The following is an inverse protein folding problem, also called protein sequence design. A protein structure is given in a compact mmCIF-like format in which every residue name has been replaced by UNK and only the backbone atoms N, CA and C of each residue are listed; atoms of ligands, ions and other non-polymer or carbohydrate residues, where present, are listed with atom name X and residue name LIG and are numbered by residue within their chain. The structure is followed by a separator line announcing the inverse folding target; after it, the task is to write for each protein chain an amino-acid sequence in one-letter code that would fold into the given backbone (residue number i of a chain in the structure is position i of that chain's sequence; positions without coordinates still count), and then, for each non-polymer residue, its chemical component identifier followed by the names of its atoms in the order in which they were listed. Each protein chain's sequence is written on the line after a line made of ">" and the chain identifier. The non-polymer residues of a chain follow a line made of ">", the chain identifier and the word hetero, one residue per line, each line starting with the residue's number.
data_IF_473463344947
#
_entry.id   IF_473463344947
#
_cell.length_a   1.000
_cell.length_b   1.000
_cell.length_c   1.000
_cell.angle_alpha   90.00
_cell.angle_beta   90.00
_cell.angle_gamma   90.00
#
_symmetry.space_group_name_H-M   'P 1'
#
loop_
_entity.id
_entity.type
_entity.pdbx_description
1 polymer ?
#
# COMPACT_ATOMS: atom_id res chain seq x y z
N UNK A 1 11.05 13.30 5.72
CA UNK A 1 10.24 14.13 5.42
C UNK A 1 8.66 12.76 4.96
N UNK A 2 7.83 13.50 5.53
CA UNK A 2 6.39 12.44 5.47
C UNK A 2 6.07 13.30 4.30
N UNK A 3 6.05 11.92 3.40
CA UNK A 3 5.07 12.52 1.66
C UNK A 3 3.47 12.43 2.36
N UNK A 4 3.02 13.33 1.94
CA UNK A 4 1.53 13.56 1.62
C UNK A 4 0.93 12.91 0.53
N UNK A 5 0.05 12.13 0.89
CA UNK A 5 -0.83 12.16 -0.18
C UNK A 5 -1.88 12.18 -0.71
N UNK A 6 -2.24 13.15 -1.43
CA UNK A 6 -3.28 14.07 -1.89
C UNK A 6 -4.71 13.37 -1.77
N UNK A 7 -5.46 14.02 -0.87
CA UNK A 7 -7.12 13.60 -0.32
C UNK A 7 -7.83 12.43 -1.61
N UNK A 8 -8.11 12.05 -1.51
CA UNK A 8 -9.21 10.63 -2.20
C UNK A 8 -8.75 9.71 -1.52
N UNK A 9 -10.59 9.26 -0.52
CA UNK A 9 -10.88 8.09 0.29
C UNK A 9 -9.88 6.48 -0.29
N UNK A 10 -9.33 5.98 0.78
CA UNK A 10 -8.41 4.34 0.70
C UNK A 10 -7.05 4.58 0.20
N UNK A 11 -6.02 4.10 0.91
CA UNK A 11 -4.93 3.87 0.48
C UNK A 11 -4.53 2.99 -0.69
N UNK A 12 -3.87 3.30 -2.05
CA UNK A 12 -4.28 2.68 -2.90
C UNK A 12 -3.02 2.00 -2.87
N UNK A 13 -3.25 0.31 -3.18
CA UNK A 13 -2.11 -0.69 -2.96
C UNK A 13 -1.94 -1.33 -4.66
N UNK A 14 -0.65 -1.37 -4.64
CA UNK A 14 -0.04 -1.89 -6.06
C UNK A 14 1.20 -2.91 -5.68
N UNK A 15 1.13 -3.39 -7.24
CA UNK A 15 2.14 -4.75 -7.53
C UNK A 15 3.04 -3.88 -8.25
N UNK A 16 4.72 -4.14 -8.18
CA UNK A 16 5.39 -3.62 -8.88
C UNK A 16 6.35 -4.52 -9.57
N UNK A 17 6.63 -4.02 -10.92
CA UNK A 17 7.66 -4.93 -11.58
C UNK A 17 8.93 -4.07 -11.88
N UNK A 18 10.01 -4.61 -11.47
CA UNK A 18 11.18 -4.18 -11.45
C UNK A 18 12.09 -5.06 -12.48
N UNK A 19 12.53 -4.20 -13.68
CA UNK A 19 13.77 -4.96 -14.24
C UNK A 19 15.03 -4.20 -14.17
N UNK A 20 16.05 -4.52 -12.98
CA UNK A 20 17.33 -3.92 -12.37
C UNK A 20 18.03 -3.66 -13.49
N UNK A 21 18.93 -2.84 -13.12
CA UNK A 21 20.35 -2.89 -13.91
C UNK A 21 20.84 -1.44 -14.39
N UNK A 22 22.03 -0.82 -14.87
CA UNK A 22 22.24 0.28 -15.15
C UNK A 22 21.02 1.52 -15.87
N UNK A 23 19.70 0.60 -16.52
CA UNK A 23 18.52 1.36 -16.90
C UNK A 23 17.62 0.69 -15.84
N UNK A 24 16.80 0.77 -15.19
CA UNK A 24 16.03 0.20 -14.22
C UNK A 24 14.49 0.57 -14.98
N UNK A 25 13.74 -0.45 -15.47
CA UNK A 25 12.15 -0.97 -15.71
C UNK A 25 11.65 -0.79 -14.63
N UNK A 26 10.73 0.20 -14.81
CA UNK A 26 9.54 -0.18 -14.01
C UNK A 26 7.95 0.09 -14.37
N UNK A 27 7.94 -0.60 -13.64
CA UNK A 27 5.94 -1.09 -14.22
C UNK A 27 4.96 -1.26 -13.16
N UNK A 28 4.02 -0.32 -12.64
CA UNK A 28 3.01 -0.40 -11.65
C UNK A 28 1.68 -0.54 -11.78
N UNK A 29 1.38 -1.77 -11.22
CA UNK A 29 -0.13 -2.11 -11.37
C UNK A 29 -0.56 -1.87 -10.39
N UNK A 30 -2.56 -1.60 -10.40
CA UNK A 30 -3.03 -1.53 -9.21
C UNK A 30 -3.49 -3.33 -9.26
N UNK A 31 -3.99 -3.54 -7.30
CA UNK A 31 -4.54 -4.98 -7.05
C UNK A 31 -5.81 -5.58 -8.32
N UNK A 32 -5.98 -4.82 -9.18
CA UNK A 32 -7.00 -5.23 -10.39
C UNK A 32 -6.09 -5.90 -11.92
N UNK A 33 -4.92 -5.27 -11.75
CA UNK A 33 -3.98 -5.46 -12.77
C UNK A 33 -4.08 -4.46 -14.05
N UNK A 34 -4.60 -3.28 -13.37
CA UNK A 34 -4.78 -1.74 -14.27
C UNK A 34 -3.69 -1.39 -14.39
N UNK A 35 -2.66 -1.07 -16.10
CA UNK A 35 -1.82 -0.44 -15.66
C UNK A 35 -1.61 1.10 -15.40
N UNK A 36 -0.70 1.58 -14.47
CA UNK A 36 -0.89 2.81 -13.70
C UNK A 36 0.71 3.80 -14.12
N UNK A 37 1.38 3.09 -14.60
CA UNK A 37 2.86 3.55 -14.81
C UNK A 37 3.88 2.35 -15.50
N UNK A 38 4.67 3.07 -16.38
CA UNK A 38 5.49 2.60 -17.04
C UNK A 38 6.36 3.16 -17.55
N UNK A 39 7.79 3.09 -17.00
CA UNK A 39 8.75 3.86 -17.43
C UNK A 39 10.29 2.99 -17.23
N UNK A 40 11.77 4.14 -17.67
CA UNK A 40 12.83 3.56 -16.94
C UNK A 40 13.40 4.55 -16.92
N UNK A 41 14.19 4.58 -15.63
CA UNK A 41 15.41 5.46 -15.57
C UNK A 41 16.91 4.79 -15.69
N UNK A 42 17.62 5.53 -16.37
CA UNK A 42 19.21 5.55 -16.25
C UNK A 42 20.04 5.78 -14.84
N UNK A 43 20.69 5.10 -14.19
CA UNK A 43 21.52 5.50 -13.24
C UNK A 43 20.48 6.12 -11.95
N UNK A 44 19.39 4.99 -11.74
CA UNK A 44 18.20 5.21 -10.77
C UNK A 44 19.42 5.18 -8.87
N UNK A 45 18.53 6.34 -8.82
CA UNK A 45 18.98 6.33 -7.33
C UNK A 45 17.97 5.66 -6.70
N UNK A 46 18.31 4.89 -5.38
CA UNK A 46 17.01 3.99 -4.46
C UNK A 46 16.31 4.93 -4.52
N UNK A 47 16.30 6.54 -3.72
CA UNK A 47 15.47 7.43 -3.64
C UNK A 47 14.51 7.61 -4.20
N UNK A 48 15.29 7.96 -5.78
CA UNK A 48 14.51 7.98 -6.61
C UNK A 48 13.26 7.33 -7.24
N UNK A 49 13.59 5.28 -6.91
CA UNK A 49 12.17 5.12 -7.33
C UNK A 49 11.71 4.87 -6.06
N UNK A 50 11.50 4.36 -4.57
CA UNK A 50 10.91 4.65 -3.86
C UNK A 50 10.17 5.62 -3.79
N UNK A 51 10.36 7.22 -4.32
CA UNK A 51 9.41 8.06 -4.13
C UNK A 51 8.76 7.85 -5.83
N UNK A 52 8.99 7.29 -6.28
CA UNK A 52 8.17 7.64 -7.82
C UNK A 52 7.34 6.32 -7.34
N UNK A 53 7.32 4.79 -6.51
CA UNK A 53 6.79 4.18 -6.34
C UNK A 53 5.18 4.63 -5.19
N UNK A 54 6.07 5.05 -4.31
CA UNK A 54 5.26 5.72 -3.46
C UNK A 54 4.13 6.79 -3.67
N UNK A 55 4.29 7.46 -5.09
CA UNK A 55 3.77 8.22 -5.68
C UNK A 55 2.16 7.67 -6.32
N UNK A 56 2.66 6.51 -6.66
CA UNK A 56 1.28 5.81 -6.90
C UNK A 56 0.32 4.86 -6.42
N UNK A 57 0.73 4.55 -5.05
CA UNK A 57 0.14 4.01 -4.08
C UNK A 57 1.30 2.86 -2.90
N UNK A 58 0.93 2.30 -2.41
CA UNK A 58 1.82 1.19 -1.29
C UNK A 58 1.94 -0.22 -1.58
N UNK A 59 3.17 -0.85 -1.82
CA UNK A 59 3.86 -1.68 -2.87
C UNK A 59 3.05 -3.03 -1.39
N UNK A 60 2.27 -3.88 -2.05
CA UNK A 60 2.27 -5.33 -1.78
C UNK A 60 3.25 -6.13 -1.90
N UNK A 61 3.29 -6.25 -3.72
CA UNK A 61 4.50 -7.12 -4.23
C UNK A 61 5.46 -6.35 -4.75
N UNK A 62 6.52 -6.74 -5.37
CA UNK A 62 7.60 -6.51 -5.83
C UNK A 62 8.08 -7.58 -6.57
N UNK A 63 7.96 -7.53 -7.96
CA UNK A 63 8.37 -8.62 -9.02
C UNK A 63 9.32 -8.09 -9.69
N UNK A 64 10.58 -9.23 -10.25
CA UNK A 64 11.28 -8.94 -11.22
C UNK A 64 12.07 -10.53 -11.91
N UNK A 65 12.36 -10.68 -13.20
CA UNK A 65 12.50 -12.23 -13.44
C UNK A 65 13.92 -12.31 -13.29
N UNK A 66 14.56 -11.80 -12.88
CA UNK A 66 15.61 -12.03 -12.15
C UNK A 66 16.34 -13.28 -10.96
N UNK A 67 16.76 -14.40 -11.04
CA UNK A 67 16.29 -15.37 -10.01
C UNK A 67 17.61 -14.99 -9.08
N UNK A 68 18.45 -14.30 -9.38
CA UNK A 68 19.46 -13.91 -8.17
C UNK A 68 19.40 -12.36 -7.58
N UNK A 69 18.29 -12.17 -6.93
CA UNK A 69 18.41 -11.09 -6.04
C UNK A 69 18.77 -9.63 -6.48
N UNK A 70 19.65 -9.38 -6.90
CA UNK A 70 19.91 -7.81 -7.03
C UNK A 70 19.67 -6.96 -5.48
N UNK A 71 20.73 -6.41 -5.30
CA UNK A 71 20.65 -5.80 -3.81
C UNK A 71 19.60 -4.90 -3.61
N UNK A 72 19.28 -4.40 -4.88
CA UNK A 72 18.51 -3.19 -4.84
C UNK A 72 17.29 -3.86 -4.87
N UNK A 73 16.34 -5.10 -5.23
CA UNK A 73 15.27 -5.31 -4.74
C UNK A 73 15.28 -5.75 -3.16
N UNK A 74 16.06 -6.27 -2.89
CA UNK A 74 16.49 -6.83 -0.92
C UNK A 74 16.08 -5.43 -0.72
N UNK A 75 16.57 -4.50 -0.90
CA UNK A 75 16.48 -2.55 0.03
C UNK A 75 15.26 -2.27 -0.56
N UNK A 76 14.96 -2.43 -1.79
CA UNK A 76 13.12 -2.04 -1.52
C UNK A 76 12.43 -3.06 -1.19
N UNK A 77 12.57 -4.27 -1.34
CA UNK A 77 11.11 -5.24 -0.69
C UNK A 77 11.69 -4.90 1.15
N UNK A 78 12.07 -4.33 1.64
CA UNK A 78 12.69 -3.98 3.25
C UNK A 78 12.00 -2.93 3.41
N UNK A 79 12.46 -1.81 2.63
CA UNK A 79 11.80 -0.15 2.66
C UNK A 79 10.41 -0.53 2.76
N UNK A 80 9.49 -1.08 1.72
CA UNK A 80 8.33 -0.75 1.44
C UNK A 80 7.36 -1.92 1.87
N UNK A 81 8.36 -3.12 2.90
CA UNK A 81 7.61 -3.68 3.13
C UNK A 81 6.73 -5.14 2.47
N UNK A 82 7.03 -4.87 0.98
CA UNK A 82 6.30 -5.73 0.03
C UNK A 82 6.74 -7.07 0.28
N UNK A 83 6.38 -7.76 -0.39
CA UNK A 83 6.63 -9.15 -0.57
C UNK A 83 6.98 -9.32 -2.44
N UNK A 84 8.84 -9.76 -2.51
CA UNK A 84 9.29 -10.25 -3.81
C UNK A 84 8.74 -11.41 -4.07
N UNK A 85 8.31 -11.06 -5.50
CA UNK A 85 7.80 -11.90 -6.33
C UNK A 85 9.02 -12.46 -7.42
N UNK A 86 9.66 -13.73 -7.71
CA UNK A 86 10.67 -14.08 -8.48
C UNK A 86 9.98 -15.65 -8.93
N UNK A 87 9.46 -15.53 -10.55
CA UNK A 87 9.39 -16.49 -11.30
C UNK A 87 10.26 -17.36 -11.36
N UNK A 88 10.54 -18.90 -11.02
CA UNK A 88 11.29 -19.95 -10.52
C UNK A 88 11.52 -20.43 -11.99
N UNK A 89 11.31 -20.01 -13.13
CA UNK A 89 11.84 -20.12 -14.22
C UNK A 89 11.70 -18.18 -14.84
N UNK A 90 12.85 -18.45 -15.51
CA UNK A 90 13.05 -17.39 -16.73
C UNK A 90 12.59 -17.61 -17.83
N UNK A 91 11.63 -16.62 -18.46
CA UNK A 91 10.42 -17.01 -19.73
C UNK A 91 11.16 -16.42 -20.75
N UNK A 92 10.79 -16.64 -21.87
CA UNK A 92 11.08 -16.56 -23.28
C UNK A 92 10.76 -15.48 -23.65
N UNK A 93 11.97 -14.75 -24.73
CA UNK A 93 11.67 -13.11 -24.86
C UNK A 93 10.30 -12.97 -25.66
N UNK A 94 9.90 -14.03 -26.51
CA UNK A 94 8.57 -14.12 -27.23
C UNK A 94 7.39 -13.88 -26.38
N UNK A 95 7.11 -14.72 -25.20
CA UNK A 95 5.99 -14.70 -24.60
C UNK A 95 6.13 -13.43 -23.94
N UNK A 96 7.24 -12.64 -23.07
CA UNK A 96 7.36 -11.35 -22.60
C UNK A 96 6.65 -10.40 -24.01
N UNK A 97 7.24 -10.53 -25.37
CA UNK A 97 6.73 -9.25 -25.93
C UNK A 97 5.48 -9.50 -26.35
N UNK A 98 4.31 -10.92 -26.44
CA UNK A 98 2.87 -10.85 -26.59
C UNK A 98 2.61 -10.24 -25.40
N UNK A 99 2.53 -10.40 -23.97
CA UNK A 99 2.17 -9.77 -23.27
C UNK A 99 2.27 -8.59 -22.80
N UNK A 100 3.19 -8.02 -22.90
CA UNK A 100 3.55 -6.86 -22.73
C UNK A 100 2.83 -5.42 -24.10
N UNK A 101 3.32 -6.33 -24.98
CA UNK A 101 2.01 -5.38 -26.49
C UNK A 101 0.87 -5.24 -25.65
N UNK A 102 0.04 -6.16 -25.56
CA UNK A 102 -1.69 -6.15 -25.26
C UNK A 102 -1.71 -5.24 -24.41
N UNK A 103 -1.13 -5.24 -23.38
CA UNK A 103 -1.08 -4.29 -21.43
C UNK A 103 -0.40 -2.86 -22.02
N UNK A 104 0.21 -2.74 -23.31
CA UNK A 104 0.37 -1.43 -23.45
C UNK A 104 -0.03 -0.50 -23.84
N UNK A 105 -1.36 -0.77 -24.14
CA UNK A 105 -2.29 -0.24 -25.31
C UNK A 105 -1.83 0.34 -26.56
N UNK A 106 -0.79 -0.19 -26.99
CA UNK A 106 0.27 0.78 -28.47
C UNK A 106 1.55 1.83 -27.90
N UNK A 107 1.51 1.64 -26.79
CA UNK A 107 2.88 2.48 -26.20
C UNK A 107 4.00 1.41 -26.73
N UNK A 108 4.94 2.28 -27.49
CA UNK A 108 6.27 1.66 -27.82
C UNK A 108 7.51 1.09 -26.57
N UNK A 109 7.51 0.34 -26.04
CA UNK A 109 8.04 0.21 -24.60
C UNK A 109 9.53 -0.45 -25.00
N UNK A 110 10.52 0.20 -24.57
CA UNK A 110 11.76 -0.05 -24.59
C UNK A 110 11.96 -1.73 -23.69
N UNK A 111 13.09 -2.48 -23.84
CA UNK A 111 13.28 -3.89 -23.39
C UNK A 111 13.69 -3.34 -22.02
N UNK A 112 13.30 -2.91 -21.11
CA UNK A 112 13.54 -3.00 -19.91
C UNK A 112 12.32 -2.08 -19.60
N UNK A 113 11.36 -1.81 -20.09
CA UNK A 113 9.78 -1.46 -19.84
C UNK A 113 9.17 -2.63 -19.99
N UNK A 114 9.36 -3.61 -20.94
CA UNK A 114 8.70 -5.04 -21.01
C UNK A 114 9.10 -5.81 -20.43
N UNK A 115 10.20 -5.62 -19.87
CA UNK A 115 10.54 -6.33 -18.80
C UNK A 115 9.99 -6.58 -17.82
N UNK A 116 10.08 -5.31 -17.25
CA UNK A 116 9.33 -4.98 -15.94
C UNK A 116 7.60 -5.26 -15.67
N UNK A 117 7.30 -4.54 -16.95
CA UNK A 117 5.68 -4.84 -17.68
C UNK A 117 5.41 -6.09 -17.27
N UNK A 118 6.23 -6.92 -17.76
CA UNK A 118 5.81 -8.71 -17.41
C UNK A 118 5.97 -9.38 -16.37
N UNK A 119 7.03 -8.76 -15.58
CA UNK A 119 7.62 -9.17 -14.38
C UNK A 119 5.89 -9.12 -13.26
N UNK A 120 5.56 -7.55 -13.32
CA UNK A 120 4.23 -7.64 -12.65
C UNK A 120 2.72 -7.82 -13.32
N UNK A 121 2.57 -8.28 -14.17
CA UNK A 121 1.60 -9.06 -14.75
C UNK A 121 1.83 -10.11 -14.63
N UNK A 122 2.72 -11.13 -14.43
CA UNK A 122 3.35 -12.58 -14.26
C UNK A 122 2.91 -12.01 -12.55
N UNK A 123 2.95 -11.41 -11.60
CA UNK A 123 2.85 -11.34 -10.32
C UNK A 123 1.66 -11.15 -10.13
N UNK A 124 0.62 -10.25 -10.61
CA UNK A 124 -0.57 -10.48 -10.89
C UNK A 124 -1.57 -11.28 -11.18
N UNK A 125 -1.20 -12.29 -12.45
CA UNK A 125 -1.40 -13.55 -12.88
C UNK A 125 -1.72 -14.35 -11.48
N UNK A 126 -0.19 -14.67 -10.54
CA UNK A 126 -0.29 -14.92 -9.54
C UNK A 126 -1.03 -14.80 -8.40
N UNK A 127 -1.59 -13.92 -7.76
CA UNK A 127 -2.31 -13.14 -6.73
C UNK A 127 -4.13 -13.37 -7.09
N UNK A 128 -4.21 -13.01 -8.90
CA UNK A 128 -5.60 -12.84 -8.42
C UNK A 128 -6.66 -13.85 -8.74
N UNK A 129 -6.05 -15.49 -8.29
CA UNK A 129 -7.15 -15.93 -8.12
C UNK A 129 -7.45 -15.54 -6.48
N UNK A 130 -6.20 -15.22 -5.64
CA UNK A 130 -6.23 -15.45 -4.17
C UNK A 130 -7.13 -14.00 -3.92
N UNK A 131 -6.40 -12.91 -4.56
CA UNK A 131 -7.44 -11.36 -4.69
C UNK A 131 -9.04 -11.43 -4.63
N UNK A 132 -9.26 -12.36 -5.03
CA UNK A 132 -10.60 -12.81 -5.85
C UNK A 132 -11.37 -13.65 -4.76
N UNK A 133 -10.81 -14.24 -4.49
CA UNK A 133 -10.95 -15.46 -3.15
C UNK A 133 -11.16 -14.42 -1.81
N UNK A 134 -10.52 -13.42 -1.91
CA UNK A 134 -10.47 -12.84 -0.06
C UNK A 134 -11.74 -12.59 -0.13
N UNK A 135 -11.89 -11.28 -1.67
CA UNK A 135 -13.10 -10.41 -1.76
C UNK A 135 -14.19 -11.10 -1.36
N UNK A 136 -14.44 -12.46 -2.48
CA UNK A 136 -15.55 -13.07 -2.26
C UNK A 136 -16.08 -13.00 -0.65
N UNK A 137 -14.72 -13.82 0.17
CA UNK A 137 -15.14 -14.20 1.16
C UNK A 137 -15.41 -13.00 2.13
N UNK A 138 -14.91 -11.63 1.84
CA UNK A 138 -15.31 -10.35 2.64
C UNK A 138 -17.17 -10.31 2.35
N UNK A 139 -17.38 -10.47 1.31
CA UNK A 139 -18.63 -10.15 0.55
C UNK A 139 -19.57 -11.10 1.15
N UNK A 140 -19.25 -11.83 1.14
CA UNK A 140 -19.84 -13.16 1.88
C UNK A 140 -20.23 -12.86 3.77
N UNK A 141 -19.17 -12.30 4.38
CA UNK A 141 -19.21 -11.54 5.64
C UNK A 141 -20.40 -10.65 5.68
N UNK A 142 -21.14 -9.89 4.22
CA UNK A 142 -21.19 -8.37 4.64
C UNK A 142 -20.00 -7.24 4.85
N UNK A 143 -19.00 -7.94 4.56
CA UNK A 143 -17.98 -6.74 4.60
C UNK A 143 -17.14 -6.06 3.13
N UNK A 144 -17.37 -4.63 2.86
CA UNK A 144 -16.60 -4.23 1.99
C UNK A 144 -15.50 -4.53 1.72
N UNK A 145 -15.11 -4.90 0.18
CA UNK A 145 -13.91 -5.84 -0.06
C UNK A 145 -12.42 -4.35 -0.03
N UNK A 146 -12.05 -4.04 0.74
CA UNK A 146 -11.42 -2.81 1.47
C UNK A 146 -10.08 -3.45 1.27
N UNK A 147 -9.05 -2.46 -0.20
CA UNK A 147 -7.66 -3.12 -0.81
C UNK A 147 -6.95 -3.38 0.38
N UNK A 148 -6.62 -2.82 1.48
CA UNK A 148 -5.72 -2.70 2.77
C UNK A 148 -5.92 -4.18 3.37
N UNK A 149 -7.19 -4.51 3.58
CA UNK A 149 -7.19 -6.08 4.11
C UNK A 149 -6.82 -7.37 2.83
N UNK A 150 -6.65 -7.15 1.39
CA UNK A 150 -6.49 -7.82 0.52
C UNK A 150 -4.37 -7.56 0.70
N UNK A 151 -4.38 -6.08 0.57
CA UNK A 151 -2.69 -6.67 0.75
C UNK A 151 -1.89 -7.13 1.63
N UNK A 152 -2.81 -7.20 3.47
CA UNK A 152 -2.21 -7.83 4.25
C UNK A 152 -2.16 -9.47 4.24
N UNK A 153 -3.21 -10.07 3.80
CA UNK A 153 -3.51 -10.98 2.94
C UNK A 153 -2.79 -11.70 1.77
N UNK A 154 -2.34 -10.65 1.26
CA UNK A 154 -1.11 -11.01 0.23
C UNK A 154 0.31 -11.41 0.87
N UNK A 155 0.36 -10.13 1.92
CA UNK A 155 1.82 -9.99 2.81
C UNK A 155 1.68 -11.33 3.34
N UNK A 156 0.56 -11.91 3.61
CA UNK A 156 0.74 -13.68 4.09
C UNK A 156 -0.29 -13.66 5.74
N UNK A 157 -0.69 -12.92 5.83
CA UNK A 157 -1.68 -12.68 7.23
C UNK A 157 -3.18 -13.70 6.71
N UNK A 158 -3.30 -14.46 7.81
CA UNK A 158 -4.78 -15.25 7.31
C UNK A 158 -5.42 -13.65 7.59
N UNK A 159 -6.85 -14.15 6.72
CA UNK A 159 -8.05 -13.38 6.50
C UNK A 159 -8.48 -13.58 7.97
N UNK A 160 -8.67 -13.95 8.54
CA UNK A 160 -9.47 -14.03 9.79
C UNK A 160 -8.69 -13.21 10.82
N UNK A 161 -7.10 -13.61 10.87
CA UNK A 161 -6.08 -12.45 11.93
C UNK A 161 -6.41 -10.74 11.60
N UNK A 162 -6.30 -10.43 9.78
CA UNK A 162 -6.49 -9.57 9.67
C UNK A 162 -7.56 -8.89 10.03
N UNK A 163 -9.19 -9.65 9.91
CA UNK A 163 -10.46 -9.17 10.55
C UNK A 163 -10.22 -9.13 11.96
N UNK A 164 -9.71 -9.80 12.98
CA UNK A 164 -9.72 -9.35 14.22
C UNK A 164 -8.48 -8.43 14.66
N UNK A 165 -7.70 -8.75 14.01
CA UNK A 165 -6.91 -7.05 14.31
C UNK A 165 -7.71 -5.59 14.21
N UNK A 166 -8.59 -5.36 12.70
CA UNK A 166 -9.43 -4.17 12.33
C UNK A 166 -10.63 -4.15 13.63
N UNK A 167 -10.90 -5.39 14.12
CA UNK A 167 -11.54 -5.27 14.88
C UNK A 167 -11.49 -4.74 16.02
N UNK A 168 -10.18 -5.32 16.75
CA UNK A 168 -9.17 -4.32 17.65
C UNK A 168 -9.01 -3.30 17.62
N UNK A 169 -8.26 -2.23 16.56
CA UNK A 169 -7.90 -1.16 16.19
C UNK A 169 -9.48 -0.51 16.32
N UNK A 170 -10.13 -0.94 15.82
CA UNK A 170 -11.79 -0.14 15.71
C UNK A 170 -12.20 0.49 16.97
N UNK A 171 -12.21 -0.85 18.01
CA UNK A 171 -12.53 -1.28 19.67
C UNK A 171 -11.01 0.05 20.52
N UNK A 172 -9.88 0.23 20.04
CA UNK A 172 -8.77 0.95 20.62
C UNK A 172 -9.40 2.19 20.25
N UNK A 173 -9.79 2.45 18.94
CA UNK A 173 -9.59 3.85 18.35
C UNK A 173 -10.75 4.66 18.84
N UNK A 174 -12.08 3.84 18.92
CA UNK A 174 -13.24 4.19 20.20
C UNK A 174 -12.40 5.11 21.21
N UNK A 175 -12.04 3.99 22.39
CA UNK A 175 -11.77 4.37 23.40
C UNK A 175 -10.97 5.22 23.55
N UNK A 176 -9.31 5.50 22.55
CA UNK A 176 -9.10 6.58 23.01
C UNK A 176 -9.62 7.51 22.53
N UNK A 177 -10.90 8.16 21.88
CA UNK A 177 -11.82 8.91 22.05
C UNK A 177 -12.90 8.94 22.82
N UNK A 178 -13.05 8.56 23.79
CA UNK A 178 -14.04 8.22 24.62
C UNK A 178 -12.84 9.28 25.58
N UNK A 179 -11.95 8.63 25.42
CA UNK A 179 -11.13 8.95 27.48
C UNK A 179 -10.19 10.74 26.56
N UNK A 180 -10.01 10.86 25.54
CA UNK A 180 -9.87 12.13 24.84
C UNK A 180 -11.44 13.01 25.30
N UNK A 181 -12.49 12.79 25.23
CA UNK A 181 -13.59 13.18 25.04
C UNK A 181 -13.86 13.99 27.02
N UNK A 182 -13.43 12.39 27.39
CA UNK A 182 -13.77 12.44 28.79
C UNK A 182 -12.72 13.82 29.74
N UNK A 183 -11.59 13.38 29.27
CA UNK A 183 -10.45 14.57 29.63
C UNK A 183 -10.82 15.66 29.01
N UNK A 184 -11.27 15.89 28.26
CA UNK A 184 -11.58 17.18 27.34
C UNK A 184 -12.87 17.92 28.54
N UNK A 185 -13.97 16.73 28.61
CA UNK A 185 -15.15 17.69 29.37
C UNK A 185 -14.70 17.64 31.40
N UNK A 186 -13.59 17.35 31.43
CA UNK A 186 -13.41 16.77 33.18
C UNK A 186 -12.29 18.75 33.15
N UNK A 187 -11.42 18.66 31.88
CA UNK A 187 -10.71 19.66 31.87
C UNK A 187 -11.78 21.38 31.70
N UNK A 188 -12.45 20.91 30.99
CA UNK A 188 -13.87 22.19 31.26
C UNK A 188 -14.77 22.49 32.15
N UNK A 189 -14.98 21.29 32.68
CA UNK A 189 -16.18 21.57 34.47
C UNK A 189 -14.83 22.00 35.31
N UNK A 190 -13.62 21.41 35.20
CA UNK A 190 -12.83 22.25 36.21
C UNK A 190 -12.40 23.54 35.94
N UNK A 191 -12.16 23.45 34.89
CA UNK A 191 -12.46 25.22 34.49
C UNK A 191 -13.53 26.02 34.65
N UNK A 192 -14.47 25.79 34.63
CA UNK A 192 -15.98 26.44 35.25
C UNK A 192 -16.15 26.33 36.28
N UNK A 193 -15.92 25.47 37.19
CA UNK A 193 -15.50 25.69 39.15
C UNK A 193 -14.52 26.22 39.45
N UNK A 194 -13.24 26.50 38.58
CA UNK A 194 -12.75 27.59 39.42
C UNK A 194 -13.06 28.85 39.08
N UNK A 195 -13.62 29.35 38.15
CA UNK A 195 -13.97 30.73 37.66
C UNK A 195 -15.45 30.97 38.17
N UNK A 196 -16.15 29.95 39.00
CA UNK A 196 -17.10 30.42 39.66
C UNK A 196 -17.18 30.63 41.74
N UNK A 197 -15.68 29.80 41.37
CA UNK A 197 -14.90 29.85 42.83
C UNK A 197 -14.33 31.60 42.94
N UNK A 198 -14.12 32.02 42.12
CA UNK A 198 -13.52 33.37 41.80
C UNK A 198 -14.28 34.27 42.41
N UNK A 199 -15.18 34.21 41.46
CA UNK A 199 -16.51 35.24 41.52
C UNK A 199 -17.37 35.41 42.38
N UNK A 200 -17.62 34.06 43.41
CA UNK A 200 -18.43 34.06 44.57
C UNK A 200 -17.22 35.10 45.21
N UNK A 201 -16.33 34.93 45.74
CA UNK A 201 -15.69 35.59 46.41
C UNK A 201 -15.89 37.25 46.11
N UNK A 202 -15.79 38.22 45.52
CA UNK A 202 -16.13 39.29 45.13
C UNK A 202 -18.33 40.33 45.48
N UNK A 203 -18.94 39.17 46.12
CA UNK A 203 -20.06 39.53 46.25
C UNK A 203 -20.40 38.98 47.86
N UNK A 204 -19.33 38.85 48.27
CA UNK A 204 -19.77 38.40 50.26
C UNK A 204 -18.97 39.36 50.74
N UNK A 205 -18.91 40.82 50.92
CA UNK A 205 -18.53 41.62 51.64
C UNK A 205 -20.08 42.61 51.91
N UNK A 206 -20.25 43.14 53.31
CA UNK A 206 -21.22 43.68 53.68
C UNK A 206 -22.10 44.93 52.78
#
# INVERSE_FOLDING_TARGET
>A
MIYYINGGTSARYIIVGIDPGTTVGIAILSLHGELLYIGSMRNARLQELLCTILHYGFPVVLAADVPASPRLLKELEKLLRARLFLPGKRCQVEEKRAVAAVAAKGKRLSPHERDALFAALKAYRHYEAKIRNVEKRLRALGIAPEEEIVAEVIKGKKLVEVLHERKLLRSLGRRNLDESRKNKAQSCSTYNKKSWAKERRVHSLP
#
